data_IF_608215360701
#
_entry.id   IF_608215360701
#
_cell.length_a   1.000
_cell.length_b   1.000
_cell.length_c   1.000
_cell.angle_alpha   90.00
_cell.angle_beta   90.00
_cell.angle_gamma   90.00
#
_symmetry.space_group_name_H-M   'P 1'
#
loop_
_entity.id
_entity.type
_entity.pdbx_description
1 polymer ?
#
# COMPACT_ATOMS: atom_id res chain seq x y z
N UNK A 1 -0.71 1.97 -11.36
CA UNK A 1 -2.15 2.39 -11.01
C UNK A 1 -2.32 3.96 -11.73
N UNK A 2 -3.46 4.82 -12.22
CA UNK A 2 -2.99 5.81 -12.22
C UNK A 2 -2.80 6.45 -10.96
N UNK A 3 -2.49 7.97 -10.67
CA UNK A 3 -1.97 8.95 -9.54
C UNK A 3 -3.45 8.99 -8.63
N UNK A 4 -4.45 8.60 -8.77
CA UNK A 4 -5.51 8.84 -8.17
C UNK A 4 -6.08 7.59 -6.89
N UNK A 5 -5.34 6.12 -7.91
CA UNK A 5 -5.72 5.39 -7.23
C UNK A 5 -4.57 4.90 -6.12
N UNK A 6 -3.32 5.29 -6.59
CA UNK A 6 -1.74 5.65 -5.97
C UNK A 6 -2.25 6.73 -4.43
N UNK A 7 -2.35 7.84 -4.97
CA UNK A 7 -2.79 8.85 -3.31
C UNK A 7 -3.86 7.62 -3.10
N UNK A 8 -5.08 7.45 -3.27
CA UNK A 8 -5.63 6.59 -1.95
C UNK A 8 -5.32 5.51 -1.68
N UNK A 9 -4.10 4.65 -2.07
CA UNK A 9 -3.13 3.87 -1.09
C UNK A 9 -2.81 4.24 -0.57
N UNK A 10 -1.76 5.21 -0.60
CA UNK A 10 -0.82 6.00 0.28
C UNK A 10 -1.48 6.31 1.44
N UNK A 11 -3.06 7.09 1.57
CA UNK A 11 -3.63 7.13 2.47
C UNK A 11 -4.12 6.16 2.85
N UNK A 12 -4.24 5.49 2.42
CA UNK A 12 -4.74 3.92 3.55
C UNK A 12 -3.77 3.67 3.68
N UNK A 13 -2.63 3.20 3.56
CA UNK A 13 -1.08 3.09 4.00
C UNK A 13 -0.94 4.35 5.10
N UNK A 14 -1.12 5.09 4.94
CA UNK A 14 -0.71 6.21 6.49
C UNK A 14 -1.59 6.03 7.38
N UNK A 15 -2.76 5.47 7.27
CA UNK A 15 -3.68 5.14 8.41
C UNK A 15 -3.73 3.91 8.96
N UNK A 16 -3.43 2.90 8.42
CA UNK A 16 -3.10 1.55 8.94
C UNK A 16 -1.72 1.58 9.61
N UNK A 17 -0.50 2.59 9.46
CA UNK A 17 0.62 2.85 9.83
C UNK A 17 0.21 3.37 11.85
N UNK A 18 -0.43 4.76 11.31
CA UNK A 18 -1.33 5.05 12.48
C UNK A 18 -2.15 4.25 13.36
N UNK A 19 -2.98 3.44 12.92
CA UNK A 19 -4.12 2.53 13.09
C UNK A 19 -3.40 1.53 13.98
N UNK A 20 -2.07 1.18 13.68
CA UNK A 20 -1.23 -0.42 14.01
C UNK A 20 -0.58 0.81 15.29
N UNK A 21 -0.26 2.21 15.27
CA UNK A 21 0.65 2.36 16.41
C UNK A 21 -0.28 2.55 17.73
N UNK A 22 -1.68 2.82 17.25
CA UNK A 22 -2.74 2.92 18.63
C UNK A 22 -3.39 1.76 18.98
N UNK A 23 -3.23 0.78 18.23
CA UNK A 23 -3.16 -0.74 19.13
C UNK A 23 -2.06 -1.47 19.77
N UNK A 24 -0.36 -1.36 19.24
CA UNK A 24 0.53 -1.05 19.96
C UNK A 24 1.78 -0.76 19.48
N UNK A 25 3.18 -0.48 19.72
CA UNK A 25 4.19 -0.26 19.70
C UNK A 25 5.06 -1.39 18.61
N UNK A 26 4.57 -2.63 18.75
CA UNK A 26 5.44 -3.90 18.23
C UNK A 26 4.76 -3.80 17.08
N UNK A 27 3.38 -4.22 17.09
CA UNK A 27 2.29 -4.01 15.51
C UNK A 27 2.33 -2.50 15.05
N UNK A 28 2.91 -1.48 15.05
CA UNK A 28 3.00 -0.25 14.48
C UNK A 28 4.08 -0.40 13.59
N UNK A 29 5.50 -1.00 14.18
CA UNK A 29 6.58 -1.10 13.82
C UNK A 29 6.53 -2.35 12.62
N UNK A 30 5.66 -3.35 12.99
CA UNK A 30 5.82 -4.46 11.79
C UNK A 30 5.09 -3.82 10.45
N UNK A 31 3.96 -3.28 11.12
CA UNK A 31 3.07 -2.54 9.94
C UNK A 31 4.27 -1.91 9.26
N UNK A 32 4.84 -0.73 9.59
CA UNK A 32 5.75 0.38 8.94
C UNK A 32 6.57 -0.32 8.45
N UNK A 33 7.22 -1.68 8.47
CA UNK A 33 8.27 -2.22 7.70
C UNK A 33 7.44 -3.33 6.63
N UNK A 34 6.53 -3.13 6.80
CA UNK A 34 6.06 -4.18 5.96
C UNK A 34 4.98 -3.36 5.04
N UNK A 35 4.42 -1.80 4.94
CA UNK A 35 4.52 -1.11 3.76
C UNK A 35 5.52 -0.58 3.21
N UNK A 36 7.24 -0.32 4.12
CA UNK A 36 8.10 0.24 3.50
C UNK A 36 8.24 -0.93 2.38
N UNK A 37 8.16 -2.39 2.58
CA UNK A 37 8.40 -3.39 1.67
C UNK A 37 7.70 -3.20 0.71
N UNK A 38 6.27 -2.74 0.39
CA UNK A 38 5.60 -3.25 -0.83
C UNK A 38 5.74 -1.66 -1.67
N UNK A 39 5.86 -0.41 -0.46
CA UNK A 39 5.94 0.80 -1.43
C UNK A 39 7.13 0.95 -2.28
N UNK A 40 8.14 0.62 -1.68
CA UNK A 40 9.15 0.83 -2.50
C UNK A 40 9.25 0.26 -3.90
N UNK A 41 9.10 -1.15 -4.17
CA UNK A 41 8.37 -1.80 -5.47
C UNK A 41 7.53 -1.07 -6.35
N UNK A 42 6.32 -1.09 -5.52
CA UNK A 42 5.37 -0.18 -6.16
C UNK A 42 5.79 1.12 -6.81
N UNK A 43 6.25 2.06 -6.05
CA UNK A 43 6.98 3.70 -6.09
C UNK A 43 7.97 3.78 -7.39
N UNK A 44 8.32 2.13 -7.50
CA UNK A 44 9.14 2.31 -8.72
C UNK A 44 8.67 1.70 -9.98
N UNK A 45 7.63 0.87 -9.72
CA UNK A 45 6.58 0.43 -10.85
C UNK A 45 5.41 1.91 -11.42
N UNK A 46 5.01 2.94 -10.07
CA UNK A 46 4.74 3.91 -10.79
C UNK A 46 5.26 4.97 -11.53
N UNK A 47 6.63 5.15 -10.78
CA UNK A 47 7.74 5.89 -11.89
C UNK A 47 7.73 5.80 -13.40
N UNK A 48 7.93 4.28 -13.36
CA UNK A 48 7.97 3.48 -14.71
C UNK A 48 6.90 3.97 -15.91
N UNK A 49 5.59 3.53 -14.94
CA UNK A 49 4.46 3.81 -15.74
C UNK A 49 4.50 4.99 -16.19
N UNK A 50 4.67 6.43 -15.48
CA UNK A 50 4.27 7.83 -15.78
C UNK A 50 5.40 8.07 -16.96
N UNK A 51 6.58 7.80 -16.90
CA UNK A 51 7.41 7.81 -17.86
C UNK A 51 7.12 6.95 -19.19
N UNK A 52 6.46 5.23 -19.40
CA UNK A 52 5.82 5.33 -20.69
C UNK A 52 4.61 6.34 -21.17
N UNK A 53 3.76 6.74 -19.96
CA UNK A 53 2.78 7.88 -20.41
C UNK A 53 3.23 8.74 -20.70
N UNK A 54 3.99 9.18 -20.89
CA UNK A 54 4.87 10.51 -21.76
C UNK A 54 5.12 11.63 -20.73
N UNK A 55 5.67 11.19 -19.45
CA UNK A 55 5.79 12.36 -18.55
C UNK A 55 7.43 12.55 -18.57
N UNK A 56 8.11 13.61 -18.53
CA UNK A 56 9.56 13.75 -17.69
C UNK A 56 9.72 13.24 -16.75
N UNK A 57 11.07 13.09 -16.22
CA UNK A 57 11.55 12.28 -15.53
C UNK A 57 11.11 12.54 -13.98
N UNK A 58 11.53 14.19 -13.92
CA UNK A 58 11.37 15.44 -13.08
C UNK A 58 9.61 15.14 -12.72
N UNK A 59 8.98 15.42 -13.14
CA UNK A 59 7.05 15.73 -13.43
C UNK A 59 6.97 13.77 -12.81
N UNK A 60 7.45 12.52 -13.42
CA UNK A 60 7.19 11.52 -12.56
C UNK A 60 7.21 11.73 -11.23
N UNK A 61 8.73 11.90 -10.69
CA UNK A 61 8.97 11.94 -9.24
C UNK A 61 7.74 12.71 -8.44
N UNK A 62 7.67 14.10 -8.81
CA UNK A 62 6.92 15.12 -8.38
C UNK A 62 5.86 14.69 -8.03
N UNK A 63 5.14 13.39 -9.02
CA UNK A 63 4.15 13.62 -9.39
C UNK A 63 3.32 11.85 -8.10
N UNK A 64 4.61 11.05 -7.98
CA UNK A 64 4.78 9.76 -7.15
C UNK A 64 4.37 10.39 -5.43
N UNK A 65 5.89 11.65 -5.25
CA UNK A 65 6.04 12.53 -4.25
C UNK A 65 4.82 13.16 -3.71
N UNK A 66 3.97 13.73 -5.00
CA UNK A 66 2.50 14.44 -3.99
C UNK A 66 1.75 13.16 -3.73
N UNK A 67 1.68 12.24 -4.53
CA UNK A 67 0.84 10.70 -4.00
C UNK A 67 0.87 10.70 -2.59
N UNK A 68 2.44 9.90 -2.77
CA UNK A 68 2.68 9.98 -1.17
C UNK A 68 2.65 10.64 -0.04
N UNK A 69 2.60 12.15 -0.07
CA UNK A 69 2.22 13.09 0.61
C UNK A 69 0.50 12.87 1.41
N UNK A 70 -0.29 12.01 0.68
CA UNK A 70 -1.54 11.64 0.97
C UNK A 70 -1.18 10.69 2.08
N UNK A 71 -0.18 10.03 1.92
CA UNK A 71 0.50 8.72 3.29
C UNK A 71 -0.03 9.80 5.07
N UNK A 72 0.77 10.49 4.97
CA UNK A 72 1.11 11.72 6.18
C UNK A 72 -1.35 12.25 6.14
N UNK A 73 -1.10 12.38 5.07
CA UNK A 73 -2.76 12.88 5.72
C UNK A 73 -3.76 12.06 6.60
N UNK A 74 -3.48 10.60 5.80
CA UNK A 74 -4.06 9.31 6.26
C UNK A 74 -3.77 9.15 7.82
N UNK A 75 -2.72 9.40 8.16
CA UNK A 75 -1.88 8.62 9.68
C UNK A 75 -2.34 10.04 10.23
N UNK A 76 -2.60 11.32 10.01
CA UNK A 76 -2.92 12.48 10.31
C UNK A 76 -4.44 12.45 11.18
N UNK A 77 -5.36 11.38 9.56
CA UNK A 77 -6.96 11.39 9.82
C UNK A 77 -6.72 10.21 11.58
N UNK A 78 -6.32 9.44 11.12
CA UNK A 78 -6.51 8.16 11.99
C UNK A 78 -5.75 8.65 13.37
N UNK A 79 -4.54 9.41 13.29
CA UNK A 79 -4.43 9.70 14.80
C UNK A 79 -5.44 11.00 15.75
N UNK A 80 -6.05 11.57 14.91
CA UNK A 80 -6.93 12.93 15.30
C UNK A 80 -8.15 12.13 15.56
N UNK A 81 -8.15 11.30 15.13
CA UNK A 81 -9.52 10.38 15.36
C UNK A 81 -9.75 9.00 16.35
N UNK A 82 -8.78 8.69 16.31
CA UNK A 82 -8.21 7.50 17.19
C UNK A 82 -8.02 7.61 18.20
N UNK A 83 -7.67 8.96 18.84
CA UNK A 83 -7.46 9.95 20.29
C UNK A 83 -8.51 10.02 21.04
N UNK A 84 -9.93 10.07 20.02
CA UNK A 84 -11.50 10.46 20.91
C UNK A 84 -11.92 9.31 21.28
N UNK A 85 -11.93 8.04 20.71
CA UNK A 85 -13.10 6.74 20.63
C UNK A 85 -11.94 5.87 20.53
N UNK A 86 -12.00 4.24 21.66
CA UNK A 86 -11.09 3.16 20.65
C UNK A 86 -12.20 2.27 20.03
N UNK A 87 -13.52 2.89 20.02
CA UNK A 87 -14.24 2.36 19.17
C UNK A 87 -13.94 2.28 17.65
N UNK A 88 -13.44 3.55 17.36
CA UNK A 88 -13.17 4.04 16.19
C UNK A 88 -11.80 3.62 14.89
N UNK A 89 -11.24 2.58 15.98
CA UNK A 89 -10.05 1.16 15.57
C UNK A 89 -10.45 0.30 15.19
N UNK A 90 -11.56 -0.19 15.29
CA UNK A 90 -12.46 -1.11 15.26
C UNK A 90 -13.43 -1.22 13.60
N UNK A 91 -13.69 0.24 13.54
CA UNK A 91 -14.26 0.83 11.99
C UNK A 91 -12.98 0.90 11.02
N UNK A 92 -11.99 1.40 11.51
CA UNK A 92 -10.90 2.41 10.74
C UNK A 92 -9.98 0.68 9.89
N UNK A 93 -9.72 -0.52 10.85
CA UNK A 93 -9.02 -1.55 10.52
C UNK A 93 -9.84 -2.41 8.93
N UNK A 94 -11.07 -2.76 9.69
CA UNK A 94 -12.07 -3.34 8.32
C UNK A 94 -11.99 -2.15 7.65
N UNK A 95 -12.17 -1.33 7.48
CA UNK A 95 -11.72 -0.35 6.32
C UNK A 95 -11.20 -0.41 5.27
N UNK A 96 -9.93 0.23 5.69
CA UNK A 96 -8.76 0.05 5.06
C UNK A 96 -8.08 -1.78 4.80
N UNK A 97 -7.94 -2.39 5.47
CA UNK A 97 -8.43 -4.18 4.53
C UNK A 97 -9.07 -4.02 3.13
N UNK A 98 -10.09 -3.55 3.49
CA UNK A 98 -11.44 -3.77 2.29
C UNK A 98 -10.87 -2.96 1.21
N UNK A 99 -10.31 -1.71 1.84
CA UNK A 99 -9.84 -0.84 0.36
C UNK A 99 -8.43 -1.36 -0.39
N UNK A 100 -7.53 -2.47 0.63
CA UNK A 100 -6.60 -2.97 0.25
C UNK A 100 -7.05 -4.26 -0.78
N UNK A 101 -7.91 -4.60 -0.40
CA UNK A 101 -8.04 -5.78 -1.12
C UNK A 101 -9.07 -5.60 -2.38
N UNK A 102 -9.68 -4.53 -2.60
CA UNK A 102 -10.37 -3.46 -3.61
C UNK A 102 -9.75 -3.45 -4.20
N UNK A 103 -8.24 -2.31 -3.91
CA UNK A 103 -7.40 -1.96 -4.98
C UNK A 103 -6.24 -3.67 -5.75
N UNK A 104 -5.94 -4.21 -4.79
CA UNK A 104 -5.67 -5.37 -5.25
C UNK A 104 -6.14 -6.26 -6.30
N UNK A 105 -7.46 -6.37 -6.32
CA UNK A 105 -8.57 -6.94 -7.21
C UNK A 105 -8.89 -6.10 -8.30
N UNK A 106 -8.81 -4.91 -8.03
CA UNK A 106 -9.11 -3.96 -9.34
C UNK A 106 -8.47 -3.19 -9.89
N UNK A 107 -7.22 -3.23 -9.59
CA UNK A 107 -6.24 -2.71 -10.44
C UNK A 107 -4.98 -3.49 -10.39
N UNK A 108 -4.19 -3.93 -9.55
CA UNK A 108 -3.22 -4.99 -9.63
C UNK A 108 -3.64 -6.62 -10.75
N UNK A 109 -4.66 -6.94 -10.20
CA UNK A 109 -5.57 -7.97 -10.48
C UNK A 109 -5.26 -7.86 -12.43
N UNK A 110 -6.27 -6.90 -13.04
CA UNK A 110 -5.98 -6.80 -14.22
C UNK A 110 -4.97 -6.29 -14.91
N UNK A 111 -3.79 -5.68 -14.11
CA UNK A 111 -2.30 -5.10 -14.92
C UNK A 111 -1.66 -6.67 -14.94
N UNK A 112 -1.58 -7.61 -14.07
CA UNK A 112 -0.91 -8.57 -14.45
C UNK A 112 -1.75 -9.63 -15.62
N UNK A 113 -2.98 -9.85 -16.04
CA UNK A 113 -3.38 -10.15 -16.83
C UNK A 113 -3.20 -9.77 -18.67
N UNK A 114 -2.64 -8.66 -18.40
CA UNK A 114 -1.75 -8.07 -19.42
C UNK A 114 -0.59 -8.45 -20.15
N UNK A 115 0.05 -9.19 -19.40
CA UNK A 115 1.66 -9.93 -19.94
C UNK A 115 0.89 -11.01 -19.95
N UNK A 116 0.68 -11.58 -21.34
CA UNK A 116 0.04 -13.36 -21.74
C UNK A 116 1.57 -14.02 -21.68
N UNK A 117 1.20 -15.41 -21.04
CA UNK A 117 2.02 -16.18 -20.84
C UNK A 117 2.15 -17.27 -20.10
N UNK A 118 1.70 -18.45 -20.07
CA UNK A 118 1.82 -19.19 -18.60
C UNK A 118 3.29 -19.35 -18.07
N UNK A 119 4.26 -19.21 -18.42
CA UNK A 119 5.24 -19.14 -17.91
C UNK A 119 5.18 -17.67 -17.09
N UNK A 120 5.43 -16.77 -17.45
CA UNK A 120 4.97 -14.95 -16.79
C UNK A 120 4.32 -15.50 -15.36
N UNK A 121 2.87 -15.45 -16.03
CA UNK A 121 1.69 -16.18 -14.86
C UNK A 121 2.09 -17.00 -13.83
N UNK A 122 2.78 -17.91 -14.11
CA UNK A 122 3.65 -18.71 -12.96
C UNK A 122 4.23 -17.97 -12.12
N UNK A 123 5.30 -17.45 -12.21
CA UNK A 123 6.38 -16.71 -11.85
C UNK A 123 5.22 -15.31 -11.13
N UNK A 124 4.39 -14.70 -11.68
CA UNK A 124 3.36 -13.84 -11.03
C UNK A 124 2.54 -14.71 -9.44
N UNK A 125 2.80 -15.66 -10.19
CA UNK A 125 1.43 -16.51 -8.99
C UNK A 125 2.92 -17.21 -7.50
N UNK A 126 4.20 -17.49 -7.87
CA UNK A 126 5.01 -17.70 -7.22
C UNK A 126 5.35 -16.41 -6.43
N UNK A 127 6.24 -15.66 -7.00
CA UNK A 127 6.00 -14.19 -6.44
C UNK A 127 4.88 -13.14 -5.27
N UNK A 128 3.32 -13.70 -5.53
CA UNK A 128 2.56 -13.33 -4.97
C UNK A 128 2.48 -14.25 -3.33
N UNK A 129 2.58 -15.71 -3.60
CA UNK A 129 2.02 -16.69 -2.55
C UNK A 129 4.02 -16.40 -1.66
N UNK A 130 5.16 -15.65 -2.24
CA UNK A 130 6.51 -15.38 -1.95
C UNK A 130 5.87 -13.97 -0.52
N UNK A 131 5.29 -12.84 -1.07
CA UNK A 131 5.22 -12.26 -0.30
C UNK A 131 3.97 -12.13 0.44
N UNK A 132 3.41 -12.92 0.58
CA UNK A 132 1.94 -13.48 1.64
C UNK A 132 2.78 -14.35 3.07
N UNK A 133 4.15 -15.41 2.42
CA UNK A 133 5.14 -16.15 3.05
C UNK A 133 5.73 -14.58 3.98
N UNK A 134 6.29 -13.80 3.32
CA UNK A 134 6.89 -12.90 4.07
C UNK A 134 6.21 -11.89 4.79
N UNK A 135 4.90 -11.15 4.47
CA UNK A 135 4.11 -11.04 5.26
C UNK A 135 3.69 -11.98 6.64
N UNK A 136 3.39 -13.09 6.27
CA UNK A 136 3.25 -13.60 7.74
C UNK A 136 4.15 -13.97 8.41
N UNK A 137 5.61 -13.95 8.14
CA UNK A 137 6.74 -14.43 8.47
C UNK A 137 7.11 -12.94 9.98
N UNK A 138 6.27 -11.86 8.98
CA UNK A 138 6.27 -10.48 10.05
C UNK A 138 5.57 -10.89 11.06
N UNK A 139 4.53 -11.90 11.08
CA UNK A 139 3.41 -11.75 12.36
C UNK A 139 4.40 -12.57 13.58
N UNK A 140 5.43 -13.12 13.24
CA UNK A 140 6.12 -13.66 14.26
C UNK A 140 7.09 -13.18 15.27
N UNK A 141 6.95 -11.61 14.71
CA UNK A 141 7.70 -10.62 15.47
C UNK A 141 6.85 -9.35 16.64
N UNK A 142 5.74 -9.94 16.62
CA UNK A 142 4.70 -9.42 17.62
C UNK A 142 4.32 -9.95 18.76
#
# INVERSE_FOLDING_TARGET
MNLYGDALHNFTDGAIIAGSYLASIPLGIATTIAVILHEIPQEFGDFGVLLHGGFTKIRAIMMNFLSAITAIIGAIFVLAIGSQDSRLTIIIIPFTIGGFLYIAGSDLLPELRKEPGVWKTMIQFIAIILGIIVMRTLLLIE
#
